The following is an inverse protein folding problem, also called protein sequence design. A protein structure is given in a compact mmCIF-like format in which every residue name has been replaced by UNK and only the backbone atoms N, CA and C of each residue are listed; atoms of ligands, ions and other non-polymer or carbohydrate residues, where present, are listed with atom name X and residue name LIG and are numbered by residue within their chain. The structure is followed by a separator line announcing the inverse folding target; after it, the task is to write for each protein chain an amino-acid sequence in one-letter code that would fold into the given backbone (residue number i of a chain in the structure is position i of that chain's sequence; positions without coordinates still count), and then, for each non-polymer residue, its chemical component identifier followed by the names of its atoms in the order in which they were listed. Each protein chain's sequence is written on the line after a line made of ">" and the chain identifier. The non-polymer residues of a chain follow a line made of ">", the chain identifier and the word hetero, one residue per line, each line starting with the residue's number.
data_IF_747813202154
#
_entry.id   IF_747813202154
#
_cell.length_a   1.000
_cell.length_b   1.000
_cell.length_c   1.000
_cell.angle_alpha   90.00
_cell.angle_beta   90.00
_cell.angle_gamma   90.00
#
_symmetry.space_group_name_H-M   'P 1'
#
loop_
_entity.id
_entity.type
_entity.pdbx_description
1 polymer ?
#
# COMPACT_ATOMS: atom_id res chain seq x y z
N UNK A 1 1.39 9.94 -7.84
CA UNK A 1 0.95 8.98 -6.97
C UNK A 1 -0.47 8.68 -7.74
N UNK A 2 -0.95 6.83 -7.23
CA UNK A 2 -2.36 6.94 -6.96
C UNK A 2 -2.57 6.02 -6.20
N UNK A 3 -3.61 5.32 -5.51
CA UNK A 3 -3.64 3.87 -4.88
C UNK A 3 -4.51 3.48 -6.24
N UNK A 4 -4.37 2.13 -6.63
CA UNK A 4 -5.52 0.82 -6.58
C UNK A 4 -5.48 -0.56 -6.70
N UNK A 5 -6.87 -0.65 -6.39
CA UNK A 5 -7.04 -2.49 -6.38
C UNK A 5 -5.93 -3.42 -6.91
N UNK A 6 -5.85 -4.15 -6.07
CA UNK A 6 -4.95 -5.51 -6.41
C UNK A 6 -5.23 -5.88 -7.79
N UNK A 7 -3.97 -6.63 -8.52
CA UNK A 7 -4.79 -7.33 -9.68
C UNK A 7 -3.70 -8.63 -10.17
N UNK A 8 -4.39 -9.46 -10.24
CA UNK A 8 -3.38 -10.77 -10.86
C UNK A 8 -1.79 -10.37 -11.42
N UNK A 9 -1.95 -9.49 -12.19
CA UNK A 9 -0.84 -8.97 -12.67
C UNK A 9 0.47 -8.57 -10.94
N UNK A 10 -0.14 -8.43 -10.25
CA UNK A 10 0.74 -7.80 -9.03
C UNK A 10 1.05 -8.89 -8.06
N UNK A 11 1.28 -10.01 -8.30
CA UNK A 11 1.61 -11.72 -8.20
C UNK A 11 3.16 -11.29 -7.44
N UNK A 12 4.11 -11.00 -8.76
CA UNK A 12 5.12 -11.14 -8.34
C UNK A 12 5.73 -9.94 -7.92
N UNK A 13 5.17 -8.56 -7.20
CA UNK A 13 5.45 -8.22 -6.57
C UNK A 13 5.07 -8.36 -4.64
N UNK A 14 4.05 -8.54 -4.44
CA UNK A 14 3.29 -9.60 -3.56
C UNK A 14 4.20 -10.38 -3.24
N UNK A 15 4.53 -11.43 -4.10
CA UNK A 15 5.19 -12.66 -3.43
C UNK A 15 6.86 -12.06 -2.95
N UNK A 16 7.50 -11.14 -3.81
CA UNK A 16 8.23 -10.62 -3.27
C UNK A 16 8.68 -9.84 -1.63
N UNK A 17 7.13 -8.79 -1.82
CA UNK A 17 7.52 -8.17 -0.12
C UNK A 17 6.66 -9.28 0.94
N UNK A 18 6.01 -9.79 0.72
CA UNK A 18 5.46 -10.68 1.24
C UNK A 18 6.55 -11.87 2.25
N UNK A 19 7.63 -11.94 1.10
CA UNK A 19 8.28 -13.51 1.26
C UNK A 19 10.00 -12.02 2.19
N UNK A 20 9.99 -11.11 1.92
CA UNK A 20 10.93 -10.25 2.46
C UNK A 20 11.38 -10.37 4.04
N UNK A 21 12.20 -11.53 4.50
CA UNK A 21 12.52 -11.90 5.96
C UNK A 21 12.97 -10.57 6.24
N UNK A 22 13.35 -9.35 6.10
CA UNK A 22 14.27 -7.92 6.97
C UNK A 22 13.22 -7.08 7.61
N UNK A 23 11.90 -7.30 6.53
CA UNK A 23 10.05 -6.80 7.29
C UNK A 23 9.73 -7.95 8.07
N UNK A 24 9.86 -9.22 8.18
CA UNK A 24 8.75 -9.98 9.20
C UNK A 24 9.34 -9.75 10.48
N UNK A 25 9.91 -9.13 10.93
CA UNK A 25 10.40 -8.47 12.62
C UNK A 25 9.51 -7.30 13.03
N UNK A 26 8.52 -6.63 11.76
CA UNK A 26 7.93 -5.38 11.99
C UNK A 26 6.24 -5.87 11.36
N UNK A 27 6.26 -7.14 10.94
CA UNK A 27 4.98 -7.42 10.38
C UNK A 27 4.87 -8.80 11.84
N UNK A 28 3.24 -9.02 11.21
CA UNK A 28 2.57 -10.49 12.23
C UNK A 28 2.97 -11.40 11.16
N UNK A 29 3.33 -11.57 10.00
CA UNK A 29 3.97 -12.56 9.07
C UNK A 29 4.73 -13.36 10.10
N UNK A 30 4.50 -14.92 10.29
CA UNK A 30 5.13 -15.94 10.55
C UNK A 30 5.37 -16.90 9.74
N UNK A 31 5.44 -17.09 8.39
CA UNK A 31 5.24 -18.19 6.91
C UNK A 31 5.33 -17.40 5.99
N UNK A 32 6.80 -18.35 5.55
CA UNK A 32 6.26 -18.04 4.32
C UNK A 32 5.08 -18.07 3.47
N UNK A 33 4.61 -17.33 2.26
CA UNK A 33 3.52 -17.27 1.39
C UNK A 33 4.50 -18.30 -0.37
N UNK A 34 3.48 -19.12 -0.43
CA UNK A 34 3.46 -19.71 -1.62
C UNK A 34 2.82 -18.51 -2.81
N UNK A 35 3.09 -18.43 -3.81
CA UNK A 35 2.76 -18.29 -4.91
C UNK A 35 1.09 -18.64 -5.31
N UNK A 36 1.38 -19.87 -4.98
CA UNK A 36 -0.83 -20.19 -4.66
C UNK A 36 -1.32 -19.50 -3.80
N UNK A 37 -0.66 -19.59 -2.79
CA UNK A 37 -1.35 -18.63 -1.67
C UNK A 37 -2.06 -17.23 -2.09
N UNK A 38 -0.52 -16.68 -2.64
CA UNK A 38 -1.01 -15.51 -2.96
C UNK A 38 -2.02 -15.31 -4.11
N UNK A 39 -2.12 -15.92 -4.86
CA UNK A 39 -2.75 -16.55 -6.09
C UNK A 39 -4.33 -16.34 -5.72
N UNK A 40 -4.61 -17.16 -4.67
CA UNK A 40 -5.93 -17.40 -4.47
C UNK A 40 -6.21 -16.34 -3.27
N UNK A 41 -5.19 -15.48 -2.44
CA UNK A 41 -5.80 -14.51 -2.30
C UNK A 41 -6.17 -13.39 -2.93
N UNK A 42 -5.49 -13.18 -4.04
CA UNK A 42 -5.95 -12.22 -5.27
C UNK A 42 -7.00 -12.65 -5.82
N UNK A 43 -7.38 -13.71 -6.00
CA UNK A 43 -8.88 -13.87 -6.78
C UNK A 43 -10.06 -13.92 -5.76
N UNK A 44 -9.90 -14.11 -4.00
CA UNK A 44 -10.87 -14.52 -3.57
C UNK A 44 -10.94 -12.84 -2.51
N UNK A 45 -9.69 -11.97 -3.06
CA UNK A 45 -10.60 -10.51 -2.46
C UNK A 45 -11.43 -9.78 -3.57
N UNK A 46 -12.34 -9.19 -2.83
CA UNK A 46 -13.51 -8.24 -3.88
C UNK A 46 -13.02 -7.17 -3.49
N UNK A 47 -12.08 -6.88 -2.82
CA UNK A 47 -12.24 -5.22 -2.77
C UNK A 47 -12.99 -4.69 -2.14
N UNK A 48 -13.83 -4.90 -1.41
CA UNK A 48 -15.17 -4.33 -0.91
C UNK A 48 -14.98 -4.57 0.79
N UNK A 49 -14.44 -3.57 1.51
CA UNK A 49 -13.83 -3.39 2.92
C UNK A 49 -14.77 -3.94 4.22
N UNK A 50 -15.97 -4.09 3.19
CA UNK A 50 -17.39 -4.03 4.20
C UNK A 50 -16.98 -6.15 4.22
N UNK A 51 -17.15 -6.65 3.27
CA UNK A 51 -17.35 -7.84 3.07
C UNK A 51 -15.78 -8.59 3.06
N UNK A 52 -14.87 -8.22 2.96
CA UNK A 52 -13.32 -8.76 3.24
C UNK A 52 -12.93 -8.76 4.69
N UNK A 53 -13.33 -7.62 5.06
CA UNK A 53 -12.75 -6.30 6.37
C UNK A 53 -11.54 -5.98 6.70
N UNK A 54 -11.14 -5.83 5.06
CA UNK A 54 -9.74 -5.66 4.39
C UNK A 54 -9.56 -5.14 3.28
N UNK A 55 -8.49 -3.87 2.98
CA UNK A 55 -8.57 -3.48 1.56
C UNK A 55 -7.12 -3.30 1.42
N UNK A 56 -6.83 -3.74 0.44
CA UNK A 56 -5.03 -3.48 -0.06
C UNK A 56 -5.03 -3.04 -1.63
N UNK A 57 -4.32 -2.05 -1.43
CA UNK A 57 -4.15 -0.80 -2.50
C UNK A 57 -2.48 -1.02 -2.71
N UNK A 58 -2.53 -0.98 -4.30
CA UNK A 58 -1.51 -1.13 -4.93
C UNK A 58 -0.89 0.76 -5.06
N UNK A 59 0.39 0.99 -4.64
CA UNK A 59 1.24 2.54 -4.78
C UNK A 59 1.87 2.17 -6.05
N UNK A 60 1.06 3.42 -7.27
CA UNK A 60 1.64 3.62 -8.26
C UNK A 60 2.00 5.10 -8.01
N UNK A 61 3.19 5.36 -8.85
CA UNK A 61 4.10 6.48 -8.99
C UNK A 61 3.56 6.69 -10.87
N UNK A 62 3.61 7.63 -11.12
CA UNK A 62 3.89 7.91 -12.70
C UNK A 62 5.19 8.45 -13.16
N UNK A 63 5.57 7.63 -13.68
CA UNK A 63 6.75 8.24 -14.00
C UNK A 63 6.76 8.83 -15.78
N UNK A 64 7.39 10.26 -15.60
CA UNK A 64 8.00 10.90 -16.76
C UNK A 64 8.99 9.94 -17.58
N UNK A 65 8.61 9.40 -18.33
CA UNK A 65 9.68 8.48 -19.51
C UNK A 65 10.77 9.38 -20.02
N UNK A 66 11.82 9.52 -19.83
CA UNK A 66 12.89 10.32 -20.51
C UNK A 66 12.76 10.10 -22.09
N UNK A 67 11.91 10.16 -23.13
CA UNK A 67 12.36 10.05 -24.32
C UNK A 67 12.89 11.24 -24.91
N UNK A 68 14.09 10.59 -25.25
CA UNK A 68 14.87 11.38 -26.40
C UNK A 68 14.14 12.33 -27.09
N UNK A 69 14.74 13.11 -26.66
CA UNK A 69 14.23 14.51 -27.21
C UNK A 69 14.50 14.38 -28.95
N UNK A 70 13.57 14.14 -29.94
CA UNK A 70 13.62 14.11 -31.21
C UNK A 70 11.88 13.06 -31.60
N UNK A 71 11.25 13.92 -32.05
CA UNK A 71 10.14 13.77 -32.55
C UNK A 71 8.90 12.80 -32.43
N UNK A 72 8.41 13.45 -31.70
CA UNK A 72 6.68 13.41 -32.01
C UNK A 72 5.55 13.70 -30.75
N UNK A 73 5.05 14.57 -31.23
CA UNK A 73 3.26 14.99 -30.84
C UNK A 73 2.46 13.92 -30.84
N UNK A 74 1.74 13.91 -29.52
CA UNK A 74 0.94 13.09 -29.21
C UNK A 74 1.23 11.47 -28.93
N UNK A 75 1.92 10.94 -27.96
CA UNK A 75 1.67 9.89 -27.07
C UNK A 75 2.73 9.96 -26.05
N UNK A 76 2.86 10.83 -25.39
CA UNK A 76 3.49 10.32 -23.85
C UNK A 76 2.70 9.58 -22.77
N UNK A 77 3.07 8.24 -23.16
CA UNK A 77 3.05 7.14 -22.42
C UNK A 77 3.38 7.67 -21.26
N UNK A 78 2.79 7.65 -20.31
CA UNK A 78 2.72 7.48 -18.51
C UNK A 78 2.88 6.24 -18.34
N UNK A 79 4.40 5.88 -18.36
CA UNK A 79 4.43 5.08 -17.45
C UNK A 79 4.02 4.75 -16.55
N UNK A 80 3.23 3.79 -15.33
CA UNK A 80 3.12 3.75 -14.54
C UNK A 80 4.27 2.72 -13.65
N UNK A 81 5.09 2.94 -12.29
CA UNK A 81 5.64 2.54 -11.52
C UNK A 81 5.35 1.55 -9.90
N UNK A 82 5.04 0.62 -9.99
CA UNK A 82 4.39 0.31 -8.95
C UNK A 82 5.51 0.31 -7.72
N UNK A 83 5.51 0.63 -6.56
CA UNK A 83 6.15 1.39 -5.48
C UNK A 83 6.26 0.88 -4.46
N UNK A 84 4.69 -0.11 -3.99
CA UNK A 84 4.56 -0.55 -3.08
C UNK A 84 3.35 -0.92 -2.49
N UNK A 85 2.35 -1.11 -1.19
CA UNK A 85 1.04 -1.29 -1.04
C UNK A 85 0.51 -0.64 -0.15
N UNK A 86 -0.24 -0.78 0.39
CA UNK A 86 -0.97 -0.12 1.80
C UNK A 86 -2.55 -0.44 2.00
N UNK A 87 -2.51 -0.54 3.28
CA UNK A 87 -3.82 -1.80 3.54
C UNK A 87 -4.65 -1.49 4.46
N UNK A 88 -5.69 -1.25 4.51
CA UNK A 88 -7.18 -0.31 5.64
C UNK A 88 -6.76 -2.23 6.18
N UNK A 89 -6.71 -2.68 7.01
CA UNK A 89 -7.38 -4.00 8.11
C UNK A 89 -8.24 -4.02 9.82
N UNK A 90 -8.48 -4.65 9.38
CA UNK A 90 -9.28 -4.80 11.18
C UNK A 90 -10.26 -4.28 11.21
N UNK A 91 -11.38 -4.16 9.86
CA UNK A 91 -12.33 -3.03 9.96
C UNK A 91 -13.22 -3.71 10.68
N UNK A 92 -13.49 -2.40 11.42
CA UNK A 92 -14.79 -2.42 12.22
C UNK A 92 -16.15 -1.37 11.65
N UNK A 93 -16.70 -1.81 11.26
CA UNK A 93 -18.02 -1.18 10.85
C UNK A 93 -18.45 -0.58 12.01
N UNK A 94 -19.33 -1.24 12.70
CA UNK A 94 -19.60 -0.60 13.85
C UNK A 94 -19.20 0.64 14.40
N UNK A 95 -17.90 0.72 15.03
CA UNK A 95 -17.07 1.50 15.32
C UNK A 95 -16.17 2.51 14.27
N UNK A 96 -16.38 2.11 13.18
CA UNK A 96 -15.49 2.82 11.60
C UNK A 96 -14.64 3.07 12.01
N UNK A 97 -13.73 1.92 12.56
CA UNK A 97 -12.47 2.62 12.63
C UNK A 97 -11.46 0.88 11.90
N UNK A 98 -10.90 1.21 11.37
CA UNK A 98 -9.64 0.39 10.92
C UNK A 98 -8.03 0.52 10.79
N UNK A 99 -6.99 -0.29 11.18
CA UNK A 99 -5.95 -0.55 10.80
C UNK A 99 -5.09 -0.20 9.94
N UNK A 100 -4.24 0.74 9.69
CA UNK A 100 -3.33 0.70 8.73
C UNK A 100 -2.07 0.08 8.30
N UNK A 101 -1.57 -0.17 7.00
CA UNK A 101 -0.54 -1.04 6.98
C UNK A 101 0.29 -0.70 5.54
N UNK A 102 1.74 -0.72 5.60
CA UNK A 102 2.39 -0.24 4.68
C UNK A 102 3.07 -0.73 4.43
N UNK A 103 3.55 -1.09 2.61
CA UNK A 103 5.16 -1.44 2.26
C UNK A 103 5.58 -0.70 1.52
N UNK A 104 6.80 0.07 1.37
CA UNK A 104 7.55 0.79 0.33
C UNK A 104 8.38 0.03 -0.38
N UNK A 105 8.62 -0.69 -1.38
CA UNK A 105 9.82 -0.69 -1.92
C UNK A 105 10.75 -0.16 -1.50
N UNK A 106 12.31 -0.92 -1.23
CA UNK A 106 13.61 -0.55 -1.02
C UNK A 106 13.68 0.65 -2.07
N UNK A 107 13.84 0.80 -3.11
CA UNK A 107 14.12 1.85 -3.99
C UNK A 107 13.24 3.22 -3.81
N UNK A 108 11.96 2.89 -3.66
CA UNK A 108 11.12 4.10 -3.47
C UNK A 108 11.14 4.72 -1.72
N UNK A 109 11.90 3.78 -1.10
CA UNK A 109 12.43 4.47 0.16
C UNK A 109 12.97 6.21 0.27
N UNK A 110 12.80 7.09 1.32
CA UNK A 110 13.17 8.36 1.36
C UNK A 110 12.94 9.07 0.46
N UNK A 111 11.66 9.03 -0.10
CA UNK A 111 11.37 10.15 -1.54
C UNK A 111 9.77 10.82 -1.01
N UNK A 112 9.42 10.23 -0.17
CA UNK A 112 8.46 10.59 0.37
C UNK A 112 6.66 10.18 0.49
N UNK A 113 7.50 8.79 -0.33
CA UNK A 113 5.88 8.09 -1.29
C UNK A 113 5.38 7.77 -0.15
N UNK A 114 5.59 6.78 1.15
CA UNK A 114 4.83 6.52 2.48
C UNK A 114 4.30 7.75 2.91
N UNK A 115 4.60 8.92 3.07
CA UNK A 115 3.81 9.96 3.23
C UNK A 115 2.40 10.46 2.29
N UNK A 116 2.82 10.20 0.95
CA UNK A 116 2.28 10.47 0.12
C UNK A 116 0.61 9.41 -0.05
N UNK A 117 1.24 8.01 0.36
CA UNK A 117 0.18 7.29 0.14
C UNK A 117 -0.69 7.34 1.44
N UNK A 118 -0.25 7.67 2.63
CA UNK A 118 -0.89 7.37 3.54
C UNK A 118 -2.10 8.74 3.81
N UNK A 119 -1.78 9.91 2.89
CA UNK A 119 -2.37 11.20 2.53
C UNK A 119 -3.74 10.74 2.20
N UNK A 120 -3.47 10.14 0.61
CA UNK A 120 -4.41 9.65 0.18
C UNK A 120 -5.41 8.18 0.45
N UNK A 121 -5.02 7.65 1.41
CA UNK A 121 -5.55 6.22 2.27
C UNK A 121 -6.55 6.94 3.27
N UNK A 122 -6.07 8.23 3.90
CA UNK A 122 -6.73 8.82 4.84
C UNK A 122 -8.21 9.81 4.23
N UNK A 123 -7.64 10.69 2.93
CA UNK A 123 -8.52 11.04 1.99
C UNK A 123 -9.65 9.97 1.66
N UNK A 124 -9.39 8.84 1.67
CA UNK A 124 -10.11 7.34 1.18
C UNK A 124 -11.24 7.32 2.14
N UNK A 125 -10.27 7.05 3.44
CA UNK A 125 -11.12 6.22 4.72
C UNK A 125 -11.53 7.47 5.28
N UNK A 126 -11.42 8.63 5.36
CA UNK A 126 -12.58 9.91 6.31
C UNK A 126 -13.66 10.32 5.20
N UNK A 127 -12.61 10.11 4.33
CA UNK A 127 -13.88 11.27 3.03
C UNK A 127 -15.09 10.55 2.16
N UNK A 128 -14.21 9.27 2.06
CA UNK A 128 -15.72 8.35 1.36
C UNK A 128 -15.94 6.96 2.19
N UNK A 129 -15.25 6.69 3.01
CA UNK A 129 -15.12 5.62 3.94
C UNK A 129 -16.09 5.73 5.69
N UNK A 130 -16.08 7.02 5.59
CA UNK A 130 -16.39 7.72 6.59
C UNK A 130 -16.12 7.20 7.94
N UNK A 131 -14.81 7.03 8.26
CA UNK A 131 -14.20 6.26 8.86
C UNK A 131 -13.60 7.53 10.14
N UNK A 132 -13.80 6.95 11.49
CA UNK A 132 -13.49 7.78 12.60
C UNK A 132 -12.30 7.41 13.20
N UNK A 133 -11.79 6.80 12.73
CA UNK A 133 -10.29 6.46 13.42
C UNK A 133 -9.27 5.74 12.66
N UNK A 134 -8.04 6.05 12.23
CA UNK A 134 -7.24 5.15 11.36
C UNK A 134 -6.26 5.39 12.73
N UNK A 135 -5.37 3.74 13.14
CA UNK A 135 -4.43 3.65 14.08
C UNK A 135 -3.66 2.42 13.11
N UNK A 136 -2.71 2.66 13.62
CA UNK A 136 -1.62 2.25 13.51
C UNK A 136 -0.60 0.96 14.45
N UNK A 137 -0.33 -0.43 14.11
CA UNK A 137 0.72 -1.15 15.02
C UNK A 137 1.75 -1.08 14.75
N UNK A 138 2.69 -0.38 15.63
CA UNK A 138 4.02 -0.55 14.93
C UNK A 138 4.77 -0.78 15.95
N UNK A 139 5.97 -1.73 15.08
CA UNK A 139 7.22 -2.04 16.07
C UNK A 139 7.96 -1.17 16.92
N UNK A 140 8.32 -1.27 18.09
CA UNK A 140 9.11 0.48 18.61
C UNK A 140 10.63 0.67 17.65
N UNK A 141 10.74 -0.99 17.01
CA UNK A 141 12.32 -0.63 16.28
C UNK A 141 11.89 -0.49 14.73
N UNK A 142 10.77 -0.37 14.64
CA UNK A 142 10.40 0.60 12.86
C UNK A 142 10.44 2.37 13.13
N UNK A 143 11.20 2.52 13.14
CA UNK A 143 11.43 3.92 13.29
C UNK A 143 10.93 5.00 12.39
N UNK A 144 11.53 4.31 11.28
CA UNK A 144 10.66 5.01 9.82
C UNK A 144 9.65 5.41 9.83
N UNK A 145 8.46 4.25 9.99
CA UNK A 145 7.34 4.14 9.73
C UNK A 145 6.49 5.07 11.06
N UNK A 146 7.23 4.83 12.14
CA UNK A 146 6.45 5.88 13.53
C UNK A 146 7.29 6.99 13.12
N UNK A 147 8.25 7.77 12.10
CA UNK A 147 8.49 9.13 12.17
C UNK A 147 7.15 9.91 11.32
N UNK A 148 7.12 8.91 10.16
CA UNK A 148 6.32 8.89 9.10
C UNK A 148 4.55 9.80 9.99
N UNK A 149 4.08 8.37 10.74
CA UNK A 149 2.89 8.74 11.51
C UNK A 149 2.69 9.97 12.41
N UNK A 150 4.43 9.91 13.09
CA UNK A 150 4.20 11.10 13.74
C UNK A 150 3.96 12.44 13.06
N UNK A 151 4.85 12.74 11.63
CA UNK A 151 4.94 13.31 11.20
C UNK A 151 3.79 14.02 10.54
N UNK A 152 2.52 12.76 9.97
CA UNK A 152 1.14 13.45 9.80
C UNK A 152 0.01 13.17 11.15
N UNK A 153 0.87 13.71 12.52
CA UNK A 153 -0.18 13.75 13.52
C UNK A 153 -0.79 13.19 14.24
N UNK A 154 -0.63 11.47 13.79
CA UNK A 154 -0.73 10.64 14.87
C UNK A 154 0.11 10.44 16.11
N UNK A 155 -1.07 10.49 17.29
CA UNK A 155 -0.36 10.40 18.93
C UNK A 155 -0.45 8.86 18.89
#
# INVERSE_FOLDING_TARGET
>A
MKLRKIEPSDLPFLYQWENDATMWADSDTHNPLSRHDLHQYIENTTGDIYRDSQLRLIIEESQLSPLNSQLSTLNSQLSTKVVGCIDLFDFDARNRKAAIGMYIAPEARGKGVGKQAVQLLEDYAFGFLHLRMIYAIISVHNTACSHIYAQMGYT
#
